data_IF_722146861507
#
_entry.id   IF_722146861507
#
_cell.length_a   1.000
_cell.length_b   1.000
_cell.length_c   1.000
_cell.angle_alpha   90.00
_cell.angle_beta   90.00
_cell.angle_gamma   90.00
#
_symmetry.space_group_name_H-M   'P 1'
#
loop_
_entity.id
_entity.type
_entity.pdbx_description
1 polymer ?
#
# COMPACT_ATOMS: atom_id res chain seq x y z
N UNK A 1 10.86 -4.19 37.56
CA UNK A 1 10.59 -4.82 36.16
C UNK A 1 10.48 -3.84 35.28
N UNK A 2 11.56 -4.07 34.45
CA UNK A 2 11.87 -3.05 33.54
C UNK A 2 11.35 -3.26 32.10
N UNK A 3 10.31 -2.21 31.82
CA UNK A 3 9.74 -2.00 30.56
C UNK A 3 10.50 -1.62 29.89
N UNK A 4 10.48 -2.70 28.31
CA UNK A 4 11.50 -2.76 27.71
C UNK A 4 12.10 -1.55 26.56
N UNK A 5 13.44 -1.03 26.67
CA UNK A 5 13.73 0.01 25.53
C UNK A 5 13.02 0.16 24.35
N UNK A 6 11.98 -1.05 23.89
CA UNK A 6 11.78 -1.36 22.42
C UNK A 6 10.09 -0.18 22.42
N UNK A 7 9.36 0.20 23.50
CA UNK A 7 8.28 0.88 23.50
C UNK A 7 8.64 2.14 23.77
N UNK A 8 10.04 2.70 23.39
CA UNK A 8 10.03 4.24 23.02
C UNK A 8 10.48 4.31 21.79
N UNK A 9 10.80 3.41 20.87
CA UNK A 9 11.67 3.17 19.67
C UNK A 9 10.43 3.57 18.59
N UNK A 10 9.03 2.73 19.02
CA UNK A 10 7.93 3.25 18.08
C UNK A 10 7.35 4.41 17.80
N UNK A 11 7.34 4.80 19.28
CA UNK A 11 6.83 6.03 19.40
C UNK A 11 7.76 7.51 19.16
N UNK A 12 9.27 7.16 18.97
CA UNK A 12 9.87 7.90 18.28
C UNK A 12 10.50 8.69 17.42
N UNK A 13 9.80 7.28 16.11
CA UNK A 13 9.41 8.04 14.96
C UNK A 13 8.04 9.06 15.07
N UNK A 14 7.73 8.63 15.27
CA UNK A 14 6.15 9.26 15.64
C UNK A 14 6.01 10.83 15.78
N UNK A 15 7.13 11.22 16.90
CA UNK A 15 6.98 12.46 17.75
C UNK A 15 7.86 13.58 16.71
N UNK A 16 8.74 12.76 15.85
CA UNK A 16 9.54 13.81 14.62
C UNK A 16 8.11 14.61 13.66
N UNK A 17 7.15 13.32 13.06
CA UNK A 17 6.44 13.84 12.29
C UNK A 17 5.66 15.16 12.64
N UNK A 18 5.22 14.79 14.33
CA UNK A 18 4.58 16.10 14.98
C UNK A 18 4.85 17.53 15.22
N UNK A 19 6.69 17.28 15.09
CA UNK A 19 7.46 18.64 15.43
C UNK A 19 7.26 19.31 14.53
N UNK A 20 7.68 18.17 13.16
CA UNK A 20 8.00 18.84 11.81
C UNK A 20 6.48 19.80 11.10
N UNK A 21 5.44 19.29 11.49
CA UNK A 21 3.93 20.21 11.12
C UNK A 21 3.63 21.90 11.50
N UNK A 22 5.00 21.98 12.59
CA UNK A 22 4.91 23.46 12.97
C UNK A 22 4.97 24.53 13.09
N UNK A 23 5.98 24.73 11.98
CA UNK A 23 6.79 25.59 11.48
C UNK A 23 6.07 26.60 10.13
N UNK A 24 5.40 27.47 10.61
CA UNK A 24 5.11 28.49 9.04
C UNK A 24 5.92 28.82 8.98
N UNK A 25 6.51 28.86 7.32
CA UNK A 25 7.34 30.04 6.75
C UNK A 25 6.52 30.67 6.45
N UNK A 26 7.06 31.85 6.54
CA UNK A 26 6.82 33.39 6.16
C UNK A 26 7.63 33.78 5.28
N UNK A 27 7.30 33.78 3.38
CA UNK A 27 8.54 33.94 2.41
C UNK A 27 8.29 35.53 3.24
N UNK A 28 10.21 35.84 3.35
CA UNK A 28 10.46 36.91 3.49
C UNK A 28 12.03 37.03 2.05
N UNK A 29 11.41 38.19 1.28
CA UNK A 29 12.68 38.48 0.02
C UNK A 29 14.21 38.64 0.83
N UNK A 30 14.73 37.99 0.40
CA UNK A 30 16.62 38.49 1.02
C UNK A 30 16.83 40.00 -0.49
N UNK A 31 17.17 41.21 0.50
CA UNK A 31 18.16 42.19 -0.03
C UNK A 31 19.26 42.24 -0.50
N UNK A 32 19.91 42.41 -0.80
CA UNK A 32 21.24 42.46 -1.12
C UNK A 32 21.90 43.79 -1.04
N UNK A 33 22.84 43.86 -0.14
CA UNK A 33 23.36 45.45 -0.57
C UNK A 33 24.91 44.73 -0.47
N UNK A 34 25.75 44.96 -1.57
CA UNK A 34 27.52 45.79 -1.50
C UNK A 34 27.23 46.95 -2.24
N UNK A 35 28.46 47.97 -2.50
CA UNK A 35 28.69 48.81 -3.12
C UNK A 35 29.70 48.65 -4.44
N UNK A 36 29.35 49.61 -5.34
CA UNK A 36 30.17 50.37 -6.53
C UNK A 36 31.09 50.35 -6.22
N UNK A 37 32.40 50.61 -7.55
CA UNK A 37 31.73 51.17 -8.84
C UNK A 37 32.73 51.09 -9.53
N UNK A 38 32.90 51.19 -10.99
CA UNK A 38 33.68 51.93 -12.22
C UNK A 38 32.78 52.09 -13.27
N UNK A 39 33.06 53.31 -13.89
CA UNK A 39 31.90 53.74 -14.93
C UNK A 39 32.54 53.49 -16.30
N UNK A 40 31.36 53.48 -17.29
CA UNK A 40 32.09 54.04 -18.74
C UNK A 40 30.86 54.23 -19.39
N UNK A 41 30.21 55.27 -19.41
CA UNK A 41 28.95 56.23 -20.95
C UNK A 41 29.09 55.39 -22.02
N UNK A 42 28.47 54.83 -23.18
CA UNK A 42 27.48 56.11 -23.97
C UNK A 42 26.34 54.82 -24.72
N UNK A 43 25.39 55.85 -25.31
CA UNK A 43 23.80 54.86 -25.23
C UNK A 43 23.48 55.46 -26.57
N UNK A 44 21.95 55.16 -27.50
CA UNK A 44 21.11 53.86 -27.22
C UNK A 44 20.73 53.50 -29.33
N UNK A 45 20.41 52.25 -29.67
CA UNK A 45 19.71 52.27 -30.57
C UNK A 45 19.85 51.16 -31.05
N UNK A 46 18.73 50.07 -32.03
CA UNK A 46 17.43 50.36 -31.58
C UNK A 46 16.37 48.90 -32.25
N UNK A 47 14.98 49.10 -32.16
CA UNK A 47 14.23 48.12 -32.40
C UNK A 47 15.02 46.68 -32.81
N UNK A 48 14.04 45.85 -32.84
CA UNK A 48 14.28 44.29 -33.01
C UNK A 48 13.35 43.87 -32.69
N UNK A 49 12.02 43.67 -33.37
CA UNK A 49 11.10 42.67 -32.92
C UNK A 49 11.63 41.30 -33.50
N UNK A 50 11.01 40.25 -32.60
CA UNK A 50 10.91 38.77 -33.04
C UNK A 50 9.76 37.83 -32.63
N UNK A 51 8.56 38.09 -33.39
CA UNK A 51 7.08 37.76 -33.27
C UNK A 51 7.56 35.87 -33.11
N UNK A 52 7.19 35.71 -32.21
CA UNK A 52 6.77 33.79 -32.37
C UNK A 52 5.22 33.47 -32.94
N UNK A 53 5.27 32.71 -33.83
CA UNK A 53 4.19 32.42 -34.74
C UNK A 53 3.30 31.81 -34.02
N UNK A 54 1.97 31.77 -33.56
CA UNK A 54 1.21 30.40 -33.80
C UNK A 54 0.37 30.14 -34.38
N UNK A 55 0.55 28.84 -34.66
CA UNK A 55 0.19 27.82 -35.52
C UNK A 55 -1.11 27.41 -34.81
N UNK A 56 -2.16 27.42 -35.02
CA UNK A 56 -3.33 26.50 -34.94
C UNK A 56 -3.82 25.67 -35.50
N UNK A 57 -4.02 24.51 -35.33
CA UNK A 57 -4.68 23.06 -36.00
C UNK A 57 -5.15 21.88 -35.38
N UNK A 58 -6.14 21.22 -35.15
CA UNK A 58 -7.62 21.08 -35.31
C UNK A 58 -8.57 20.16 -34.69
N UNK A 59 -9.39 20.44 -34.19
CA UNK A 59 -10.38 19.47 -33.57
C UNK A 59 -10.65 18.10 -34.73
N UNK A 60 -10.38 16.99 -34.03
CA UNK A 60 -11.15 15.77 -35.16
C UNK A 60 -12.13 15.59 -34.17
N UNK A 61 -13.46 15.47 -35.74
CA UNK A 61 -14.83 15.13 -35.75
C UNK A 61 -14.72 14.15 -35.63
N UNK A 62 -15.57 13.18 -34.70
CA UNK A 62 -15.97 11.68 -34.86
C UNK A 62 -17.24 11.61 -35.73
N UNK A 63 -18.06 10.88 -36.70
CA UNK A 63 -18.73 10.98 -37.27
C UNK A 63 -19.88 10.07 -36.27
N UNK A 64 -21.28 10.72 -36.39
CA UNK A 64 -22.66 9.81 -35.87
C UNK A 64 -22.72 9.07 -36.74
N UNK A 65 -23.66 7.95 -36.58
CA UNK A 65 -24.37 6.97 -37.15
C UNK A 65 -25.51 6.36 -36.96
N UNK A 66 -26.62 7.10 -37.17
CA UNK A 66 -28.15 6.47 -36.82
C UNK A 66 -28.29 5.45 -38.08
N UNK A 67 -28.87 4.66 -38.13
CA UNK A 67 -30.51 3.93 -38.59
C UNK A 67 -30.86 2.87 -37.91
N UNK A 68 -32.33 3.07 -37.62
CA UNK A 68 -33.42 2.27 -37.59
C UNK A 68 -33.43 1.76 -38.53
N UNK A 69 -33.90 -0.09 -38.42
CA UNK A 69 -35.19 -0.77 -38.87
C UNK A 69 -35.47 -1.79 -38.54
N UNK A 70 -37.04 -1.47 -37.64
CA UNK A 70 -38.23 -2.40 -37.54
C UNK A 70 -38.06 -3.64 -37.96
N UNK A 71 -39.01 -4.26 -37.36
CA UNK A 71 -39.79 -5.67 -36.95
C UNK A 71 -39.90 -6.30 -38.70
N UNK A 72 -39.40 -7.58 -37.90
CA UNK A 72 -39.93 -8.88 -38.64
C UNK A 72 -40.55 -10.10 -37.85
N UNK A 73 -41.66 -10.42 -37.95
CA UNK A 73 -42.16 -11.57 -37.35
C UNK A 73 -42.43 -12.68 -38.57
N UNK A 74 -41.53 -13.62 -37.92
CA UNK A 74 -41.72 -15.02 -38.81
C UNK A 74 -41.54 -16.06 -37.86
N UNK A 75 -42.42 -16.81 -37.68
CA UNK A 75 -43.36 -17.96 -38.06
C UNK A 75 -42.72 -19.00 -38.42
N UNK A 76 -42.88 -19.78 -36.95
CA UNK A 76 -42.57 -21.06 -36.63
C UNK A 76 -43.64 -22.45 -37.68
N UNK A 77 -42.73 -23.58 -37.92
CA UNK A 77 -43.39 -24.28 -38.91
C UNK A 77 -44.12 -25.80 -37.60
N UNK A 78 -45.34 -25.87 -37.66
CA UNK A 78 -45.20 -26.67 -36.32
C UNK A 78 -45.98 -28.40 -37.64
N UNK A 79 -44.89 -29.47 -37.60
CA UNK A 79 -45.72 -30.13 -38.03
C UNK A 79 -46.66 -30.99 -36.42
N UNK A 80 -47.46 -31.52 -36.63
CA UNK A 80 -48.74 -32.08 -35.49
C UNK A 80 -47.98 -33.79 -35.91
N UNK A 81 -47.96 -34.35 -34.89
CA UNK A 81 -48.75 -35.52 -34.39
C UNK A 81 -48.95 -36.06 -33.00
N UNK A 82 -50.43 -36.40 -32.63
CA UNK A 82 -50.53 -37.14 -31.81
C UNK A 82 -50.97 -37.22 -30.20
N UNK A 83 -52.25 -36.35 -29.79
CA UNK A 83 -52.91 -36.84 -28.75
C UNK A 83 -52.06 -36.82 -27.12
N UNK A 84 -52.76 -36.46 -26.31
CA UNK A 84 -53.24 -36.77 -25.27
C UNK A 84 -53.78 -35.90 -24.20
N UNK A 85 -54.76 -35.44 -24.04
CA UNK A 85 -55.24 -34.95 -22.37
C UNK A 85 -54.70 -34.04 -21.53
N UNK A 86 -54.78 -32.68 -21.60
CA UNK A 86 -53.95 -31.58 -20.92
C UNK A 86 -55.40 -31.81 -19.75
N UNK A 87 -55.26 -32.13 -18.23
CA UNK A 87 -55.18 -31.26 -16.91
C UNK A 87 -54.88 -29.84 -16.72
N UNK A 88 -55.12 -29.18 -16.35
CA UNK A 88 -55.30 -27.96 -16.37
C UNK A 88 -54.38 -28.23 -14.43
N UNK A 89 -53.10 -27.56 -14.18
CA UNK A 89 -53.00 -27.40 -13.12
C UNK A 89 -51.47 -26.18 -12.98
N UNK A 90 -52.52 -25.19 -12.72
CA UNK A 90 -51.93 -24.34 -12.46
C UNK A 90 -50.32 -24.19 -11.49
N UNK A 91 -49.19 -23.89 -12.22
CA UNK A 91 -48.29 -23.99 -11.19
C UNK A 91 -47.59 -22.60 -10.79
N UNK A 92 -47.84 -22.08 -9.80
CA UNK A 92 -47.26 -21.33 -9.33
C UNK A 92 -45.74 -20.84 -9.01
N UNK A 93 -45.02 -20.37 -9.63
CA UNK A 93 -43.64 -20.24 -9.86
C UNK A 93 -43.34 -19.46 -8.64
N UNK A 94 -42.77 -20.29 -7.29
CA UNK A 94 -42.25 -19.74 -6.35
C UNK A 94 -41.17 -19.22 -6.80
N UNK A 95 -40.81 -18.24 -7.09
CA UNK A 95 -39.32 -17.56 -7.19
C UNK A 95 -38.66 -17.32 -5.47
N UNK A 96 -37.75 -18.75 -5.47
CA UNK A 96 -37.16 -18.82 -4.34
C UNK A 96 -35.86 -17.77 -4.99
N UNK A 97 -36.02 -16.69 -4.15
CA UNK A 97 -35.05 -15.97 -3.70
C UNK A 97 -33.72 -16.51 -2.86
N UNK A 98 -32.77 -17.00 -3.43
CA UNK A 98 -31.69 -17.80 -2.59
C UNK A 98 -31.21 -16.50 -1.89
N UNK A 99 -31.63 -16.00 -0.35
CA UNK A 99 -31.08 -15.11 0.34
C UNK A 99 -30.13 -15.84 0.64
N UNK A 100 -28.39 -15.57 0.05
CA UNK A 100 -27.27 -16.67 1.04
C UNK A 100 -27.51 -15.76 1.68
N UNK A 101 -27.16 -16.32 2.97
CA UNK A 101 -27.29 -16.29 4.28
C UNK A 101 -25.42 -16.28 4.90
N UNK A 102 -24.88 -14.79 4.53
CA UNK A 102 -23.25 -14.70 4.95
C UNK A 102 -23.48 -14.83 6.32
N UNK A 103 -22.80 -15.93 6.31
CA UNK A 103 -22.07 -16.29 7.98
C UNK A 103 -21.93 -14.83 8.37
N UNK A 104 -22.94 -14.27 9.46
CA UNK A 104 -22.10 -13.10 10.57
C UNK A 104 -20.73 -13.19 10.50
N UNK A 105 -19.99 -12.08 9.97
CA UNK A 105 -18.29 -12.12 10.41
C UNK A 105 -18.43 -12.07 12.00
N UNK A 106 -17.85 -13.32 12.64
CA UNK A 106 -17.15 -12.99 13.72
C UNK A 106 -16.99 -11.72 14.33
N UNK A 107 -17.26 -10.46 15.07
CA UNK A 107 -16.77 -9.33 15.49
C UNK A 107 -15.21 -9.68 16.39
N UNK A 108 -14.55 -8.58 16.00
CA UNK A 108 -13.45 -8.84 16.03
C UNK A 108 -12.91 -8.71 17.90
N UNK A 109 -12.19 -9.47 18.69
CA UNK A 109 -11.94 -9.15 20.07
C UNK A 109 -11.52 -8.02 20.71
N UNK A 110 -10.85 -6.90 19.55
CA UNK A 110 -10.57 -5.58 19.49
C UNK A 110 -10.40 -4.83 18.27
N UNK A 111 -10.94 -3.32 18.51
CA UNK A 111 -11.08 -2.36 17.13
C UNK A 111 -9.81 -1.82 17.46
N UNK A 112 -9.36 -0.95 16.31
CA UNK A 112 -8.33 -0.27 16.33
C UNK A 112 -8.86 0.98 15.46
N UNK A 113 -9.28 1.77 15.74
CA UNK A 113 -9.94 3.07 14.66
C UNK A 113 -9.26 3.98 14.78
N UNK A 114 -8.93 4.66 16.16
CA UNK A 114 -7.87 6.08 16.51
C UNK A 114 -7.72 6.85 16.09
N UNK A 115 -7.46 7.85 15.74
CA UNK A 115 -6.70 9.39 15.91
C UNK A 115 -5.51 9.18 16.21
N UNK A 116 -4.16 9.37 15.58
CA UNK A 116 -3.14 8.63 14.55
C UNK A 116 -3.51 7.09 15.10
N UNK A 117 -2.96 7.22 16.19
CA UNK A 117 -2.05 5.80 16.78
C UNK A 117 -2.90 4.86 17.77
N UNK A 118 -3.61 3.97 17.07
CA UNK A 118 -4.10 2.87 18.28
C UNK A 118 -3.28 1.30 18.13
N UNK A 119 -3.07 0.86 19.24
CA UNK A 119 -2.58 -0.55 19.19
C UNK A 119 -2.07 -1.20 20.03
N UNK A 120 -1.57 -2.29 20.11
CA UNK A 120 -1.71 -4.03 21.50
C UNK A 120 -0.41 -4.35 20.79
N UNK A 121 -0.10 -4.98 21.75
CA UNK A 121 1.19 -5.75 21.98
C UNK A 121 0.50 -6.92 22.64
N UNK A 122 0.63 -7.89 21.65
CA UNK A 122 0.38 -9.71 22.19
C UNK A 122 1.28 -10.66 22.69
N UNK A 123 1.29 -9.85 23.92
CA UNK A 123 1.90 -10.72 25.17
C UNK A 123 1.70 -12.36 24.91
N UNK A 124 3.16 -13.31 24.50
CA UNK A 124 2.76 -14.46 24.17
C UNK A 124 3.29 -14.91 23.06
N UNK A 125 3.44 -13.80 22.20
CA UNK A 125 3.52 -14.08 20.84
C UNK A 125 4.87 -12.72 20.30
N UNK A 126 5.00 -12.75 18.95
CA UNK A 126 6.45 -11.77 18.63
C UNK A 126 5.58 -10.26 18.07
N UNK A 127 4.27 -10.28 18.24
CA UNK A 127 3.61 -9.42 17.61
C UNK A 127 2.79 -7.63 17.82
N UNK A 128 2.78 -6.67 17.88
CA UNK A 128 2.09 -5.92 17.86
C UNK A 128 1.01 -5.45 16.81
N UNK A 129 -0.55 -5.41 16.64
CA UNK A 129 -1.16 -5.08 16.45
C UNK A 129 -1.31 -3.41 15.94
N UNK A 130 -1.03 -3.11 14.99
CA UNK A 130 -1.63 -1.49 14.78
C UNK A 130 -2.32 -1.12 13.71
N UNK A 131 -2.94 -0.02 14.50
CA UNK A 131 -3.55 0.62 13.15
C UNK A 131 -3.27 2.32 12.47
N UNK A 132 -2.00 2.61 13.03
CA UNK A 132 -1.36 3.89 12.14
C UNK A 132 -1.55 4.42 11.26
N UNK A 133 -3.04 5.42 11.64
CA UNK A 133 -3.50 6.37 10.59
C UNK A 133 -2.54 7.38 10.75
N UNK A 134 -1.60 7.70 10.08
CA UNK A 134 -0.51 9.09 10.31
C UNK A 134 -1.14 10.36 9.79
N UNK A 135 -2.19 9.81 8.60
CA UNK A 135 -2.57 11.18 7.89
C UNK A 135 -4.12 10.74 8.49
N UNK A 136 -4.57 10.74 9.47
CA UNK A 136 -6.07 10.57 9.87
C UNK A 136 -6.88 11.82 9.66
N UNK A 137 -6.34 12.65 9.43
CA UNK A 137 -6.57 14.38 9.29
C UNK A 137 -7.36 14.17 7.67
N UNK A 138 -6.94 13.04 6.83
CA UNK A 138 -7.02 13.39 5.23
C UNK A 138 -7.69 12.09 5.00
N UNK A 139 -8.22 10.88 6.16
CA UNK A 139 -9.52 10.08 6.43
C UNK A 139 -11.14 10.95 6.20
N UNK A 140 -11.45 10.69 5.01
CA UNK A 140 -13.29 11.46 5.08
C UNK A 140 -13.53 9.92 5.01
N UNK A 141 -14.38 9.56 5.75
CA UNK A 141 -14.36 8.13 6.33
C UNK A 141 -14.14 7.33 7.76
N UNK A 142 -13.70 6.36 7.49
CA UNK A 142 -12.82 5.58 8.71
C UNK A 142 -11.80 4.81 7.92
N UNK A 143 -10.70 4.37 8.90
CA UNK A 143 -9.58 3.28 8.53
C UNK A 143 -9.72 2.24 10.08
N UNK A 144 -9.67 0.94 9.70
CA UNK A 144 -9.78 0.23 11.19
C UNK A 144 -9.30 -0.84 11.17
N UNK A 145 -8.63 -1.59 12.46
CA UNK A 145 -7.57 -2.59 12.17
C UNK A 145 -8.54 -3.45 13.15
N UNK A 146 -8.90 -4.54 13.02
CA UNK A 146 -9.57 -5.62 13.78
C UNK A 146 -8.59 -6.59 14.46
N UNK A 147 -8.77 -7.20 15.58
CA UNK A 147 -7.93 -8.51 16.16
C UNK A 147 -8.79 -9.12 16.72
N UNK A 148 -8.36 -10.54 16.33
CA UNK A 148 -9.44 -11.91 16.46
C UNK A 148 -8.69 -12.47 17.61
N UNK A 149 -7.65 -13.28 16.89
CA UNK A 149 -7.09 -14.61 17.69
C UNK A 149 -5.89 -14.27 17.38
N UNK A 150 -4.94 -15.32 17.72
CA UNK A 150 -3.99 -16.70 17.45
C UNK A 150 -4.08 -17.72 17.70
N UNK A 151 -3.15 -18.66 16.64
CA UNK A 151 -3.14 -20.20 17.12
C UNK A 151 -1.68 -20.79 16.39
N UNK A 152 -1.29 -22.02 16.73
CA UNK A 152 -0.28 -22.03 16.66
C UNK A 152 1.25 -21.91 17.86
N UNK A 153 2.09 -22.37 17.41
CA UNK A 153 3.51 -21.92 17.99
C UNK A 153 4.90 -21.79 16.94
N UNK A 154 5.63 -21.18 17.51
CA UNK A 154 7.22 -20.99 16.63
C UNK A 154 6.49 -20.72 15.13
N UNK A 155 7.34 -21.44 14.48
CA UNK A 155 7.19 -20.70 12.77
C UNK A 155 5.32 -20.85 12.43
N UNK A 156 4.93 -21.72 13.21
CA UNK A 156 3.69 -22.18 12.39
C UNK A 156 2.60 -20.84 13.32
N UNK A 157 3.12 -20.37 14.07
CA UNK A 157 2.08 -19.44 14.86
C UNK A 157 1.31 -18.52 13.56
N UNK A 158 0.27 -18.68 13.45
CA UNK A 158 -0.48 -17.59 12.85
C UNK A 158 -1.41 -16.42 13.65
N UNK A 159 -1.69 -14.93 13.33
CA UNK A 159 -2.38 -14.26 13.89
C UNK A 159 -3.73 -14.02 12.96
N UNK A 160 -4.73 -14.07 13.27
CA UNK A 160 -6.32 -13.65 12.52
C UNK A 160 -6.66 -11.75 12.73
N UNK A 161 -6.56 -11.06 11.86
CA UNK A 161 -6.76 -9.75 11.80
C UNK A 161 -7.61 -9.35 10.83
N UNK A 162 -8.29 -7.97 11.23
CA UNK A 162 -8.77 -7.25 9.66
C UNK A 162 -8.50 -5.89 9.65
N UNK A 163 -8.46 -5.83 8.60
CA UNK A 163 -8.24 -4.29 8.07
C UNK A 163 -9.54 -3.80 7.15
N UNK A 164 -10.19 -2.50 7.65
CA UNK A 164 -11.49 -2.27 7.36
C UNK A 164 -11.28 -0.59 6.65
N UNK A 165 -11.62 -0.33 5.41
CA UNK A 165 -11.52 0.86 4.90
C UNK A 165 -12.86 1.47 4.78
N UNK A 166 -13.34 2.61 4.90
CA UNK A 166 -14.32 3.52 4.50
C UNK A 166 -13.77 4.58 3.91
N UNK A 167 -12.96 5.05 2.81
CA UNK A 167 -12.32 5.92 2.72
C UNK A 167 -12.76 6.94 1.46
N UNK A 168 -13.59 8.12 1.43
CA UNK A 168 -14.01 9.20 0.15
C UNK A 168 -12.68 9.16 -0.80
N UNK A 169 -13.10 8.24 -2.25
CA UNK A 169 -12.33 8.38 -3.35
C UNK A 169 -11.98 9.37 -3.92
N UNK A 170 -12.61 11.15 -3.18
CA UNK A 170 -12.29 11.88 -4.05
C UNK A 170 -11.59 12.92 -2.78
N UNK A 171 -11.10 12.26 -1.90
CA UNK A 171 -10.44 12.94 -1.22
C UNK A 171 -8.71 12.78 -1.14
N UNK A 172 -7.99 13.21 -1.39
CA UNK A 172 -6.22 12.88 -0.96
C UNK A 172 -5.78 11.52 -1.95
N UNK A 173 -6.30 11.76 -3.04
CA UNK A 173 -6.53 10.22 -3.85
C UNK A 173 -4.79 9.49 -4.36
N UNK A 174 -4.01 10.78 -3.92
CA UNK A 174 -1.97 10.20 -4.20
C UNK A 174 -1.54 10.62 -2.68
N UNK A 175 -2.45 10.77 -1.24
CA UNK A 175 -2.01 10.41 -0.34
C UNK A 175 -2.05 9.27 0.83
N UNK A 176 -1.37 8.68 0.81
CA UNK A 176 -1.09 7.84 1.85
C UNK A 176 -2.06 8.34 2.77
N UNK A 177 -2.70 7.24 3.62
CA UNK A 177 -3.87 7.78 5.01
C UNK A 177 -3.33 6.79 6.54
N UNK A 178 -2.18 6.00 6.24
CA UNK A 178 -1.66 5.51 6.94
C UNK A 178 -0.81 4.16 6.93
N UNK A 179 -0.28 3.45 7.63
CA UNK A 179 -0.13 1.66 7.66
C UNK A 179 -0.81 0.83 8.24
N UNK A 180 -1.43 0.44 8.19
CA UNK A 180 -2.37 -0.66 8.81
C UNK A 180 -2.15 -2.14 9.33
N UNK A 181 -1.00 -2.38 10.37
CA UNK A 181 -0.02 -3.77 10.27
C UNK A 181 -0.02 -4.11 11.80
N UNK A 182 0.22 -5.84 11.40
CA UNK A 182 1.42 -6.11 12.51
C UNK A 182 2.82 -6.17 12.86
N UNK A 183 3.13 -5.58 13.29
CA UNK A 183 4.86 -5.59 13.51
C UNK A 183 5.28 -6.29 14.63
N UNK A 184 6.69 -7.02 14.40
CA UNK A 184 7.54 -7.92 15.31
C UNK A 184 8.13 -6.91 15.97
N UNK A 185 8.23 -7.76 17.48
CA UNK A 185 8.55 -6.97 18.96
C UNK A 185 9.79 -7.79 19.34
N UNK A 186 9.81 -9.05 18.70
CA UNK A 186 11.21 -10.17 19.36
C UNK A 186 11.83 -10.01 17.98
N UNK A 187 13.24 -10.85 18.33
CA UNK A 187 14.62 -10.94 17.36
C UNK A 187 14.92 -9.61 16.92
N UNK A 188 14.38 -8.44 16.38
CA UNK A 188 14.66 -7.33 15.93
C UNK A 188 15.71 -6.68 16.77
N UNK A 189 16.43 -5.94 16.14
CA UNK A 189 17.81 -4.90 16.56
C UNK A 189 18.88 -6.31 16.40
N UNK A 190 18.76 -7.22 15.36
CA UNK A 190 19.52 -8.24 15.59
C UNK A 190 20.71 -8.13 13.89
N UNK A 191 21.69 -8.56 13.61
CA UNK A 191 22.33 -8.28 12.35
C UNK A 191 21.73 -9.10 11.35
N UNK A 192 21.69 -8.39 10.18
CA UNK A 192 20.75 -9.68 8.67
C UNK A 192 21.90 -10.78 8.77
N UNK A 193 23.54 -10.79 9.21
CA UNK A 193 24.31 -11.76 8.95
C UNK A 193 24.17 -13.04 10.33
N UNK A 194 23.57 -12.33 11.68
CA UNK A 194 22.89 -13.30 12.55
C UNK A 194 21.54 -13.80 12.68
N UNK A 195 20.66 -13.04 11.71
CA UNK A 195 19.24 -13.64 11.83
C UNK A 195 19.46 -14.93 11.03
N UNK A 196 18.76 -16.04 11.05
CA UNK A 196 18.80 -17.02 10.27
C UNK A 196 17.74 -17.21 9.43
N UNK A 197 16.51 -16.99 9.86
CA UNK A 197 15.18 -17.15 8.66
C UNK A 197 14.30 -15.82 9.49
N UNK A 198 13.38 -15.37 8.75
CA UNK A 198 12.59 -14.37 8.78
C UNK A 198 11.03 -15.47 8.00
N UNK A 199 10.64 -16.30 8.46
CA UNK A 199 9.73 -16.94 7.90
C UNK A 199 8.70 -16.41 7.99
N UNK A 200 7.90 -16.39 6.65
CA UNK A 200 6.52 -15.62 6.74
C UNK A 200 5.72 -16.43 5.71
N UNK A 201 4.16 -16.40 6.09
CA UNK A 201 2.94 -16.89 5.96
C UNK A 201 1.61 -15.76 5.96
N UNK A 202 1.49 -15.26 4.40
CA UNK A 202 0.49 -14.35 4.36
C UNK A 202 -0.65 -14.16 3.65
N UNK A 203 -1.56 -14.42 4.29
CA UNK A 203 -2.91 -14.91 3.31
C UNK A 203 -3.87 -13.71 3.83
N UNK A 204 -4.67 -13.15 2.51
CA UNK A 204 -5.37 -12.47 2.75
C UNK A 204 -6.86 -12.39 1.62
N UNK A 205 -7.69 -12.19 2.61
CA UNK A 205 -9.32 -12.22 1.46
C UNK A 205 -9.75 -10.74 1.32
N UNK A 206 -10.32 -10.55 0.22
CA UNK A 206 -10.73 -8.64 -0.04
C UNK A 206 -12.23 -9.05 -0.72
N UNK A 207 -12.73 -8.32 0.83
CA UNK A 207 -14.49 -7.75 0.11
C UNK A 207 -14.38 -6.25 0.09
N UNK A 208 -14.59 -5.64 -1.36
CA UNK A 208 -14.72 -4.25 -1.48
C UNK A 208 -15.80 -4.21 -2.52
N UNK A 209 -16.19 -2.84 -1.53
CA UNK A 209 -17.59 -2.26 -2.18
C UNK A 209 -17.77 -1.11 -3.42
N UNK A 210 -16.41 -0.68 -3.67
CA UNK A 210 -15.87 0.41 -4.13
C UNK A 210 -14.88 -0.21 -5.37
N UNK A 211 -14.19 0.52 -6.09
CA UNK A 211 -12.79 0.66 -6.12
C UNK A 211 -12.02 1.41 -5.05
N UNK A 212 -10.43 0.80 -4.92
CA UNK A 212 -10.13 0.74 -3.93
C UNK A 212 -8.91 0.87 -4.14
N UNK A 213 -7.25 1.62 -3.83
CA UNK A 213 -6.23 2.50 -4.11
C UNK A 213 -5.39 1.54 -2.82
N UNK A 214 -4.67 0.81 -2.91
CA UNK A 214 -3.68 0.38 -1.82
C UNK A 214 -3.02 -0.61 -1.74
N UNK A 215 -2.11 -1.22 -1.18
CA UNK A 215 -0.98 -2.59 -1.16
C UNK A 215 -1.12 -3.36 -0.33
N UNK A 216 -0.31 -4.47 -0.51
CA UNK A 216 0.01 -5.46 0.67
C UNK A 216 1.52 -5.26 0.49
N UNK A 217 1.96 -5.16 2.03
CA UNK A 217 3.14 -4.82 1.86
C UNK A 217 4.07 -5.10 3.25
N UNK A 218 5.67 -5.53 2.98
CA UNK A 218 6.25 -5.42 4.11
C UNK A 218 6.71 -4.44 4.20
N UNK A 219 7.00 -3.88 5.52
CA UNK A 219 7.81 -2.40 5.74
C UNK A 219 8.96 -3.07 6.56
N UNK A 220 9.90 -3.03 6.43
CA UNK A 220 11.31 -2.82 7.49
C UNK A 220 12.57 -1.82 7.27
N UNK A 221 13.13 -1.99 8.57
CA UNK A 221 13.75 -0.33 8.68
C UNK A 221 15.12 -1.19 9.19
N UNK A 222 16.32 -0.77 8.55
CA UNK A 222 17.58 -1.14 8.79
C UNK A 222 18.63 0.02 8.98
N UNK A 223 19.79 0.28 9.81
CA UNK A 223 21.01 0.79 9.91
C UNK A 223 21.85 0.43 10.74
N UNK A 224 23.00 1.02 10.13
CA UNK A 224 24.39 0.32 10.53
C UNK A 224 24.18 0.62 12.16
N UNK A 225 23.60 1.46 12.98
CA UNK A 225 23.08 1.33 14.31
C UNK A 225 22.23 0.43 14.89
N UNK A 226 22.43 -0.08 16.14
CA UNK A 226 21.51 -1.01 16.38
C UNK A 226 20.22 -0.06 17.10
N UNK A 227 18.92 -0.22 16.56
CA UNK A 227 17.83 0.55 17.65
C UNK A 227 17.52 1.71 16.75
N UNK A 228 18.38 1.62 15.70
CA UNK A 228 18.15 3.38 14.52
C UNK A 228 17.14 3.42 13.35
N UNK A 229 16.00 3.42 13.73
CA UNK A 229 15.19 3.20 12.82
C UNK A 229 14.20 4.82 11.92
N UNK A 230 14.81 5.94 12.52
CA UNK A 230 14.33 7.32 12.62
C UNK A 230 15.11 8.60 11.97
N UNK A 231 16.88 8.20 11.64
CA UNK A 231 17.39 9.32 11.04
C UNK A 231 17.66 9.18 9.80
N UNK A 232 18.37 9.78 9.48
CA UNK A 232 18.66 9.70 7.90
C UNK A 232 19.78 8.57 7.38
N UNK A 233 20.57 7.98 8.22
CA UNK A 233 21.11 6.87 8.28
C UNK A 233 20.34 5.88 8.25
N UNK A 234 18.75 5.98 8.32
CA UNK A 234 18.18 4.21 8.17
C UNK A 234 17.82 4.20 7.28
N UNK A 235 17.68 2.81 6.74
CA UNK A 235 16.86 2.73 5.22
C UNK A 235 15.49 2.27 5.29
N UNK A 236 14.65 2.70 4.95
CA UNK A 236 13.07 1.73 4.86
C UNK A 236 13.11 1.21 3.79
N UNK A 237 12.59 0.02 3.89
CA UNK A 237 12.69 -1.26 2.82
C UNK A 237 11.04 -1.55 2.64
N UNK A 238 10.99 -1.81 1.55
CA UNK A 238 9.54 -2.00 1.29
C UNK A 238 9.25 -2.84 0.17
N UNK A 239 8.85 -4.03 0.78
CA UNK A 239 8.19 -5.38 -0.45
C UNK A 239 6.83 -5.15 -0.78
N UNK A 240 6.74 -4.66 -1.95
CA UNK A 240 5.15 -4.96 -2.56
C UNK A 240 4.46 -6.59 -2.87
N UNK A 241 4.41 -7.08 -1.93
CA UNK A 241 3.46 -8.70 -3.03
C UNK A 241 2.40 -7.70 -3.56
N UNK A 242 1.13 -7.28 -3.16
CA UNK A 242 0.11 -7.19 -3.86
C UNK A 242 -0.26 -5.48 -3.96
N UNK A 243 -0.56 -4.94 -4.98
CA UNK A 243 -1.25 -3.43 -5.20
C UNK A 243 -2.76 -3.38 -6.28
N UNK A 244 -2.94 -2.71 -6.42
CA UNK A 244 -4.55 -2.31 -6.75
C UNK A 244 -4.58 -0.08 -6.90
N UNK A 245 -5.12 0.43 -7.57
CA UNK A 245 -5.62 1.23 -7.84
C UNK A 245 -4.41 2.30 -8.63
N UNK A 246 -3.78 1.77 -8.81
CA UNK A 246 -2.13 2.74 -9.35
C UNK A 246 -1.64 3.69 -8.85
N UNK A 247 -1.32 2.74 -7.74
CA UNK A 247 -0.21 3.75 -6.82
C UNK A 247 1.07 3.32 -6.97
N UNK A 248 2.44 3.86 -6.65
CA UNK A 248 2.97 3.80 -7.09
C UNK A 248 4.36 4.06 -5.69
N UNK A 249 5.55 3.60 -6.09
CA UNK A 249 6.56 3.42 -4.74
C UNK A 249 7.26 5.19 -4.93
N UNK A 250 7.48 5.31 -3.88
CA UNK A 250 8.62 6.45 -3.65
C UNK A 250 9.90 6.14 -4.73
N UNK A 251 10.97 6.85 -5.03
CA UNK A 251 11.33 7.07 -6.77
C UNK A 251 11.02 6.43 -8.09
N UNK A 252 9.48 6.40 -8.13
CA UNK A 252 8.92 6.00 -9.53
C UNK A 252 9.27 6.82 -10.35
N UNK A 253 9.17 7.97 -10.40
CA UNK A 253 9.33 8.69 -11.59
C UNK A 253 11.00 8.67 -12.15
N UNK A 254 11.66 8.40 -11.36
CA UNK A 254 13.20 8.21 -11.46
C UNK A 254 13.27 6.82 -12.60
N UNK A 255 12.29 5.83 -12.48
CA UNK A 255 12.80 4.41 -12.83
C UNK A 255 13.21 3.96 -12.25
N UNK A 256 13.01 1.74 -12.13
CA UNK A 256 13.75 1.15 -11.58
C UNK A 256 14.89 1.56 -11.52
N UNK A 257 15.83 1.27 -10.44
CA UNK A 257 17.48 0.96 -10.25
C UNK A 257 17.91 -0.30 -10.00
N UNK A 258 17.15 -1.27 -10.28
CA UNK A 258 17.19 -2.71 -10.30
C UNK A 258 16.73 -3.49 -10.59
N UNK A 259 16.77 -4.72 -11.13
CA UNK A 259 15.42 -5.66 -11.51
C UNK A 259 16.25 -6.83 -11.36
N UNK A 260 15.64 -7.97 -10.36
CA UNK A 260 15.86 -8.61 -9.32
C UNK A 260 14.86 -10.19 -9.77
N UNK A 261 15.51 -11.08 -10.37
CA UNK A 261 14.93 -12.19 -11.22
C UNK A 261 15.22 -13.46 -9.87
N UNK A 262 14.38 -14.40 -9.98
CA UNK A 262 14.28 -15.91 -9.20
C UNK A 262 13.60 -15.47 -7.42
N UNK A 263 13.52 -14.59 -7.64
CA UNK A 263 13.06 -13.91 -5.71
C UNK A 263 11.94 -14.33 -5.59
N UNK A 264 11.34 -15.77 -4.12
CA UNK A 264 10.10 -16.12 -4.35
C UNK A 264 9.41 -17.05 -5.60
N UNK A 265 10.33 -17.57 -6.39
CA UNK A 265 9.87 -17.91 -7.55
C UNK A 265 9.84 -17.46 -8.81
N UNK A 266 9.82 -15.89 -8.61
CA UNK A 266 9.54 -15.13 -9.63
C UNK A 266 10.73 -13.97 -10.28
N UNK A 267 10.76 -13.98 -11.46
CA UNK A 267 11.63 -12.75 -12.28
C UNK A 267 10.68 -11.24 -12.30
N UNK A 268 12.02 -10.78 -12.51
CA UNK A 268 11.04 -8.97 -12.79
C UNK A 268 10.74 -8.31 -11.53
N UNK A 269 11.40 -8.45 -10.61
CA UNK A 269 10.97 -7.80 -9.76
C UNK A 269 11.98 -6.32 -9.68
N UNK A 270 10.91 -5.52 -9.82
CA UNK A 270 11.26 -3.88 -10.42
C UNK A 270 11.76 -3.37 -8.44
N UNK A 271 13.22 -3.06 -8.77
CA UNK A 271 13.77 -1.94 -7.52
C UNK A 271 13.42 -0.50 -7.60
N UNK A 272 12.95 0.36 -6.86
CA UNK A 272 12.82 2.00 -6.61
C UNK A 272 13.29 2.70 -5.23
N UNK A 273 14.00 3.51 -5.78
CA UNK A 273 14.53 4.42 -4.52
C UNK A 273 14.21 5.51 -4.64
N UNK A 274 13.93 6.45 -3.66
CA UNK A 274 13.94 7.82 -3.31
C UNK A 274 13.74 8.10 -1.92
N UNK A 275 13.65 9.40 -1.90
CA UNK A 275 13.95 9.76 -0.31
C UNK A 275 12.51 10.41 -0.30
N UNK A 276 11.97 10.23 1.20
CA UNK A 276 10.78 10.68 1.58
C UNK A 276 11.26 11.73 2.27
N UNK A 277 10.29 12.97 1.89
CA UNK A 277 10.45 14.02 1.60
C UNK A 277 10.49 14.76 3.07
N UNK A 278 9.35 13.71 4.27
CA UNK A 278 9.41 14.32 5.19
C UNK A 278 10.09 14.11 6.28
N UNK A 279 10.70 12.96 6.24
CA UNK A 279 11.95 12.31 7.20
C UNK A 279 12.82 12.29 6.83
N UNK A 280 13.66 12.71 5.43
CA UNK A 280 14.79 12.51 4.79
C UNK A 280 15.35 11.32 5.06
N UNK A 281 14.50 10.27 5.48
CA UNK A 281 14.95 8.90 4.98
C UNK A 281 15.21 7.91 3.67
N UNK A 282 15.57 7.54 3.29
CA UNK A 282 15.94 6.83 1.87
C UNK A 282 14.87 5.74 2.07
N UNK A 283 13.64 5.65 0.86
CA UNK A 283 12.99 4.37 0.91
C UNK A 283 13.46 3.58 -0.26
N UNK A 284 13.58 2.31 -0.16
CA UNK A 284 13.51 1.28 -1.08
C UNK A 284 12.64 0.62 -1.06
N UNK A 285 12.17 0.68 -2.07
CA UNK A 285 10.72 -0.52 -2.71
C UNK A 285 11.25 -1.50 -3.83
N UNK A 286 10.65 -2.89 -3.31
CA UNK A 286 10.78 -4.03 -4.30
C UNK A 286 9.23 -4.72 -4.78
N UNK A 287 9.15 -4.06 -5.61
CA UNK A 287 7.76 -4.47 -6.56
C UNK A 287 7.80 -5.81 -7.66
N UNK A 288 6.92 -6.69 -6.87
CA UNK A 288 5.98 -7.96 -7.92
C UNK A 288 6.30 -7.61 -9.04
N UNK A 289 6.21 -8.30 -9.86
CA UNK A 289 5.96 -8.69 -11.26
C UNK A 289 4.49 -8.27 -11.50
N UNK A 290 4.35 -7.40 -11.87
CA UNK A 290 2.72 -6.94 -12.36
C UNK A 290 1.65 -7.76 -12.93
N UNK A 291 1.92 -8.31 -14.01
CA UNK A 291 1.55 -9.71 -14.04
C UNK A 291 1.30 -10.85 -13.41
N UNK A 292 2.27 -10.91 -12.12
CA UNK A 292 2.47 -12.22 -11.22
C UNK A 292 2.25 -11.55 -10.13
N UNK A 293 1.45 -10.43 -9.43
CA UNK A 293 1.09 -10.37 -8.31
C UNK A 293 0.76 -11.31 -7.32
N UNK A 294 1.01 -11.58 -5.67
CA UNK A 294 0.80 -12.55 -5.34
C UNK A 294 -1.03 -12.63 -4.55
N UNK A 295 -1.76 -11.41 -5.08
CA UNK A 295 -3.42 -11.45 -5.27
C UNK A 295 -4.01 -11.11 -6.41
N UNK A 296 -5.04 -11.35 -6.21
CA UNK A 296 -6.14 -11.02 -7.55
C UNK A 296 -7.12 -9.98 -6.52
N UNK A 297 -8.30 -10.01 -7.45
CA UNK A 297 -9.36 -9.14 -6.80
C UNK A 297 -10.25 -9.89 -5.55
N UNK A 298 -10.14 -11.21 -5.18
CA UNK A 298 -10.92 -12.03 -4.01
C UNK A 298 -9.95 -11.82 -2.88
N UNK A 299 -8.61 -11.58 -3.23
CA UNK A 299 -7.53 -11.80 -1.97
C UNK A 299 -6.27 -12.47 -2.62
N UNK A 300 -5.25 -12.85 -1.90
CA UNK A 300 -4.34 -13.52 -1.87
C UNK A 300 -3.01 -14.60 -0.89
N UNK A 301 -2.28 -15.04 -1.26
CA UNK A 301 -1.41 -15.55 -0.79
C UNK A 301 0.08 -15.58 -0.95
N UNK A 302 0.91 -14.98 0.13
CA UNK A 302 2.34 -15.12 -0.07
C UNK A 302 3.15 -15.86 1.16
N UNK A 303 4.00 -17.24 1.16
CA UNK A 303 4.76 -17.73 1.55
C UNK A 303 6.55 -17.99 1.52
N UNK A 304 7.16 -17.29 2.13
CA UNK A 304 8.86 -16.89 1.79
C UNK A 304 9.21 -17.00 2.96
N UNK A 305 10.98 -17.06 2.85
CA UNK A 305 11.60 -15.97 3.65
C UNK A 305 12.10 -15.00 3.97
N UNK A 306 11.34 -13.90 4.76
CA UNK A 306 11.84 -12.66 3.94
C UNK A 306 13.21 -12.32 4.03
N UNK A 307 13.75 -12.84 5.48
CA UNK A 307 15.31 -12.52 4.95
C UNK A 307 16.23 -12.40 3.73
N UNK A 308 15.09 -13.52 2.45
CA UNK A 308 15.90 -13.64 0.96
C UNK A 308 16.30 -12.23 0.20
N UNK A 309 14.44 -11.73 0.59
CA UNK A 309 14.49 -10.32 0.24
C UNK A 309 15.59 -9.31 0.64
N UNK A 310 15.94 -9.33 1.93
CA UNK A 310 16.79 -8.34 2.62
C UNK A 310 18.18 -8.96 2.06
N UNK A 311 18.26 -10.05 1.96
CA UNK A 311 20.13 -10.37 1.18
C UNK A 311 19.96 -9.78 -0.04
N UNK A 312 18.87 -10.03 -1.01
CA UNK A 312 18.64 -9.77 -2.27
C UNK A 312 19.03 -7.84 -2.17
N UNK A 313 18.10 -7.44 -1.40
CA UNK A 313 18.75 -6.16 -1.42
C UNK A 313 19.93 -5.60 -0.86
N UNK A 314 20.62 -6.21 -0.37
CA UNK A 314 22.00 -5.84 0.13
C UNK A 314 23.34 -6.30 -1.08
N UNK A 315 22.70 -7.37 -1.47
CA UNK A 315 23.67 -7.47 -2.57
C UNK A 315 23.64 -6.34 -4.11
N UNK A 316 22.53 -5.89 -3.80
CA UNK A 316 22.18 -5.14 -4.79
C UNK A 316 22.82 -3.30 -4.40
N UNK A 317 23.41 -3.69 -2.95
CA UNK A 317 24.42 -2.85 -2.16
C UNK A 317 23.42 -1.43 -1.70
N UNK A 318 22.17 -2.20 -1.45
CA UNK A 318 21.13 -1.12 -1.05
C UNK A 318 21.72 -0.52 0.29
N UNK A 319 22.47 -1.83 1.47
CA UNK A 319 22.99 -1.85 1.90
C UNK A 319 23.65 -2.95 2.88
N UNK A 320 24.70 -2.69 3.78
CA UNK A 320 25.73 -4.39 4.08
C UNK A 320 25.08 -4.64 4.66
N UNK A 321 25.32 -6.19 4.40
CA UNK A 321 24.86 -7.40 4.86
C UNK A 321 25.35 -7.73 6.49
N UNK A 322 26.17 -7.18 6.93
CA UNK A 322 25.86 -6.87 8.83
C UNK A 322 25.59 -5.50 9.41
N UNK A 323 24.40 -5.20 8.57
CA UNK A 323 23.42 -4.11 9.47
C UNK A 323 22.53 -4.54 10.30
N UNK A 324 21.84 -3.75 10.96
CA UNK A 324 20.89 -3.93 11.79
C UNK A 324 19.07 -4.08 11.11
N UNK A 325 18.34 -5.07 11.77
CA UNK A 325 17.22 -4.94 11.00
C UNK A 325 16.67 -4.55 12.45
N UNK A 326 16.10 -3.61 12.14
CA UNK A 326 15.91 -2.62 13.55
C UNK A 326 14.29 -2.91 13.61
N UNK A 327 13.38 -2.49 12.68
CA UNK A 327 11.90 -2.70 12.40
C UNK A 327 11.60 -3.89 11.45
N UNK A 328 10.62 -4.44 11.42
CA UNK A 328 10.03 -5.19 10.36
C UNK A 328 8.43 -5.41 10.85
N UNK A 329 7.52 -5.30 9.52
CA UNK A 329 6.22 -5.27 9.89
C UNK A 329 5.57 -5.82 8.71
N UNK A 330 4.11 -6.29 8.49
CA UNK A 330 3.66 -6.87 7.32
C UNK A 330 2.01 -5.91 7.54
N UNK A 331 1.79 -5.75 6.23
CA UNK A 331 0.22 -4.65 6.71
C UNK A 331 -0.26 -4.66 5.25
N UNK A 332 -0.64 -2.88 5.21
CA UNK A 332 -1.64 -2.23 4.41
C UNK A 332 -1.71 -1.04 4.15
N UNK A 333 -1.13 -0.28 2.95
CA UNK A 333 -1.40 0.89 2.80
C UNK A 333 -2.71 1.62 2.28
N UNK A 334 -3.36 2.23 3.04
CA UNK A 334 -4.46 2.78 2.36
C UNK A 334 -4.20 4.24 1.82
N UNK A 335 -4.75 4.48 0.69
CA UNK A 335 -5.20 5.66 0.02
C UNK A 335 -6.37 6.00 0.02
N UNK A 336 -7.64 5.19 -0.81
CA UNK A 336 -8.89 5.30 -0.80
C UNK A 336 -9.46 4.18 -0.95
N UNK A 337 -11.40 4.03 -0.87
CA UNK A 337 -11.94 2.43 -1.24
C UNK A 337 -12.20 2.07 0.14
N UNK A 338 -13.66 1.62 -0.17
CA UNK A 338 -14.43 0.86 0.82
C UNK A 338 -13.94 -0.40 0.84
N UNK A 339 -13.03 -1.29 1.47
CA UNK A 339 -12.42 -2.45 1.36
C UNK A 339 -12.46 -2.93 2.62
N UNK A 340 -12.82 -4.80 3.17
CA UNK A 340 -12.36 -5.40 3.92
C UNK A 340 -11.71 -6.52 3.64
N UNK A 341 -10.41 -6.03 4.14
CA UNK A 341 -9.63 -7.25 4.20
C UNK A 341 -9.72 -8.33 5.60
N UNK A 342 -10.11 -9.59 5.18
CA UNK A 342 -9.25 -10.60 6.27
C UNK A 342 -8.41 -11.58 6.25
N UNK A 343 -7.57 -11.37 7.34
CA UNK A 343 -5.97 -11.83 7.36
C UNK A 343 -5.47 -12.82 7.80
N UNK A 344 -4.31 -13.81 7.37
CA UNK A 344 -4.12 -14.26 8.49
C UNK A 344 -2.53 -14.43 8.34
N UNK A 345 -1.66 -14.00 9.24
CA UNK A 345 0.00 -13.34 9.06
C UNK A 345 0.80 -14.94 10.12
N UNK A 346 1.97 -15.66 9.55
CA UNK A 346 2.59 -16.14 10.38
C UNK A 346 3.91 -15.19 9.87
N UNK A 347 4.51 -14.78 11.54
CA UNK A 347 5.89 -13.74 10.69
C UNK A 347 6.76 -13.68 11.94
N UNK A 348 7.81 -13.56 12.00
CA UNK A 348 8.83 -13.72 13.11
C UNK A 348 10.57 -13.96 12.41
N UNK A 349 10.90 -13.37 13.43
CA UNK A 349 12.61 -13.07 13.39
C UNK A 349 13.23 -14.71 14.36
N UNK A 350 14.03 -15.48 13.68
CA UNK A 350 14.81 -16.83 13.70
C UNK A 350 16.24 -16.07 14.18
N UNK A 351 16.47 -16.38 15.17
CA UNK A 351 18.22 -15.91 15.84
C UNK A 351 18.96 -16.96 16.13
#
# INVERSE_FOLDING_TARGET
>A
MRASAQFFLILSAITAVEAARGSKYRYGRPTTGTVAPVISSVPPEENGVSTVSIIPTEAVKVPELANDIKDAKVRQTVTLSETATASLTLQSQVTIKSKATRAAQKEPTKKFCGKPNESEVLFGTPWIVFSMNYNYQSIKGSSCVGYYDYTGSGDDQTIHWSVLWDIDPDVGTNLVKGYNFIGLTQGLETRLSDIKSIPSKYEWTTSKTTEYKGNVVYDFMTCDTKGDSTSNRAQELMLWINWEGGQVPIGWGEGPIATIDGLFGKDGWKLYQGVNADTGITVTSLLCPEESQFGNQEGGSFEGDIKDWLVALSENGVFKANTYVNVGNAGMEPYYGTVDFDNHLSLRVNV
#
